data_IF_205242425720
#
_entry.id   IF_205242425720
#
_cell.length_a   1.000
_cell.length_b   1.000
_cell.length_c   1.000
_cell.angle_alpha   90.00
_cell.angle_beta   90.00
_cell.angle_gamma   90.00
#
_symmetry.space_group_name_H-M   'P 1'
#
loop_
_entity.id
_entity.type
_entity.pdbx_description
1 polymer ?
#
# COMPACT_ATOMS: atom_id res chain seq x y z
N UNK A 1 21.77 -6.73 21.26
CA UNK A 1 21.96 -6.82 19.72
C UNK A 1 21.20 -7.38 19.35
N UNK A 2 19.88 -7.93 19.58
CA UNK A 2 18.89 -8.38 18.77
C UNK A 2 18.09 -7.28 18.30
N UNK A 3 17.89 -5.53 18.74
CA UNK A 3 17.83 -4.70 18.57
C UNK A 3 17.87 -4.10 17.02
N UNK A 4 19.12 -4.22 16.69
CA UNK A 4 19.44 -3.87 15.45
C UNK A 4 19.26 -4.51 14.25
N UNK A 5 19.11 -6.14 14.29
CA UNK A 5 18.71 -6.27 13.55
C UNK A 5 16.78 -6.74 13.13
N UNK A 6 16.24 -6.54 14.21
CA UNK A 6 14.98 -5.68 13.77
C UNK A 6 14.75 -5.09 13.06
N UNK A 7 15.12 -4.09 13.44
CA UNK A 7 15.52 -2.50 12.81
C UNK A 7 15.75 -2.83 10.78
N UNK A 8 16.77 -3.11 11.21
CA UNK A 8 17.26 -3.70 9.79
C UNK A 8 16.29 -4.33 8.45
N UNK A 9 15.46 -5.16 9.65
CA UNK A 9 14.73 -6.80 8.48
C UNK A 9 13.86 -5.77 8.44
N UNK A 10 13.10 -5.18 9.22
CA UNK A 10 11.91 -4.19 9.27
C UNK A 10 11.72 -3.44 8.14
N UNK A 11 12.82 -2.20 7.86
CA UNK A 11 13.07 -1.79 7.01
C UNK A 11 13.31 -2.20 5.62
N UNK A 12 13.95 -3.30 5.44
CA UNK A 12 14.13 -4.19 4.34
C UNK A 12 12.40 -4.81 3.87
N UNK A 13 11.70 -5.32 4.69
CA UNK A 13 10.42 -5.91 4.47
C UNK A 13 9.84 -4.18 4.37
N UNK A 14 9.81 -3.23 4.97
CA UNK A 14 9.04 -1.91 4.18
C UNK A 14 9.65 -1.43 2.81
N UNK A 15 10.67 -1.68 2.58
CA UNK A 15 11.17 -1.65 1.44
C UNK A 15 10.68 -2.42 0.66
N UNK A 16 10.89 -3.68 1.04
CA UNK A 16 10.05 -4.74 -0.09
C UNK A 16 8.62 -4.56 -0.21
N UNK A 17 7.91 -4.01 0.25
CA UNK A 17 6.47 -3.58 0.32
C UNK A 17 6.51 -2.24 -0.65
N UNK A 18 7.06 -1.50 0.06
CA UNK A 18 6.98 -0.30 -1.40
C UNK A 18 7.50 -0.59 -2.63
N UNK A 19 8.30 -1.67 -3.15
CA UNK A 19 8.69 -1.91 -4.42
C UNK A 19 7.48 -2.99 -5.16
N UNK A 20 6.96 -3.51 -4.39
CA UNK A 20 5.69 -4.48 -4.44
C UNK A 20 4.50 -3.77 -5.03
N UNK A 21 4.35 -2.95 -4.15
CA UNK A 21 3.56 -1.58 -4.70
C UNK A 21 4.00 -0.99 -5.44
N UNK A 22 4.71 -0.58 -5.91
CA UNK A 22 5.16 0.16 -7.01
C UNK A 22 4.92 -0.75 -8.22
N UNK A 23 5.29 -1.56 -8.05
CA UNK A 23 5.35 -2.55 -9.82
C UNK A 23 3.73 -2.94 -10.16
N UNK A 24 2.88 -3.21 -8.86
CA UNK A 24 1.59 -3.36 -9.00
C UNK A 24 1.12 -2.16 -9.64
N UNK A 25 1.60 -0.85 -9.30
CA UNK A 25 0.73 0.17 -9.74
C UNK A 25 1.11 0.63 -11.38
N UNK A 26 2.40 0.32 -11.57
CA UNK A 26 3.19 0.65 -13.03
C UNK A 26 2.36 -0.42 -13.86
N UNK A 27 2.03 -1.76 -13.37
CA UNK A 27 1.51 -2.95 -14.23
C UNK A 27 0.07 -2.44 -14.35
N UNK A 28 -0.72 -1.91 -13.77
CA UNK A 28 -1.80 -1.41 -13.60
C UNK A 28 -2.15 -0.13 -14.41
N UNK A 29 -1.43 0.88 -14.02
CA UNK A 29 -1.11 1.94 -15.35
C UNK A 29 -0.77 1.10 -16.73
N UNK A 30 0.02 0.61 -16.84
CA UNK A 30 0.00 -0.25 -17.88
C UNK A 30 -1.11 -0.51 -18.89
N UNK A 31 -1.66 -1.39 -17.96
CA UNK A 31 -2.82 -2.41 -18.79
C UNK A 31 -3.74 -1.24 -18.58
N UNK A 32 -4.59 -0.26 -18.17
CA UNK A 32 -5.53 0.73 -17.83
C UNK A 32 -5.36 1.95 -19.33
N UNK A 33 -4.02 2.25 -19.45
CA UNK A 33 -3.73 2.95 -20.32
C UNK A 33 -3.76 2.50 -21.52
N UNK A 34 -3.12 1.04 -21.89
CA UNK A 34 -3.67 -0.13 -22.83
C UNK A 34 -5.04 -0.05 -23.75
N UNK A 35 -6.12 -0.08 -22.23
CA UNK A 35 -7.40 -0.32 -22.50
C UNK A 35 -7.86 1.43 -23.14
N UNK A 36 -7.71 2.53 -22.67
CA UNK A 36 -7.63 3.46 -23.34
C UNK A 36 -7.55 4.05 -24.55
N UNK A 37 -6.55 3.55 -25.09
CA UNK A 37 -5.87 3.80 -26.44
C UNK A 37 -6.51 2.55 -27.26
N UNK A 38 -6.87 1.73 -26.85
CA UNK A 38 -7.32 0.61 -27.35
C UNK A 38 -8.82 0.82 -27.84
N UNK A 39 -9.62 1.37 -26.90
CA UNK A 39 -11.12 1.56 -26.86
C UNK A 39 -11.48 2.53 -26.14
N UNK A 40 -11.97 3.32 -27.04
CA UNK A 40 -13.19 4.94 -26.88
C UNK A 40 -13.87 4.42 -25.30
N UNK A 41 -13.80 4.05 -24.55
CA UNK A 41 -14.82 3.48 -23.74
C UNK A 41 -14.73 4.09 -22.17
N UNK A 42 -14.49 5.01 -22.09
CA UNK A 42 -14.71 5.40 -20.66
C UNK A 42 -15.59 4.95 -19.51
N UNK A 43 -15.38 3.79 -18.85
CA UNK A 43 -16.03 3.47 -17.73
C UNK A 43 -15.13 3.43 -16.36
N UNK A 44 -16.45 3.99 -15.91
CA UNK A 44 -15.94 4.87 -14.74
C UNK A 44 -15.17 3.87 -13.84
N UNK A 45 -15.22 2.49 -13.76
CA UNK A 45 -14.36 1.75 -13.10
C UNK A 45 -13.24 1.74 -13.32
N UNK A 46 -12.42 1.88 -14.79
CA UNK A 46 -11.26 2.09 -15.74
C UNK A 46 -10.82 3.41 -14.80
N UNK A 47 -11.51 3.99 -15.05
CA UNK A 47 -11.16 5.59 -15.15
C UNK A 47 -10.70 5.88 -13.47
N UNK A 48 -11.36 5.38 -12.55
CA UNK A 48 -11.02 5.04 -11.38
C UNK A 48 -10.12 4.43 -11.19
N UNK A 49 -9.51 2.98 -12.21
CA UNK A 49 -8.63 2.15 -11.62
C UNK A 49 -7.45 2.96 -12.20
N UNK A 50 -7.50 3.90 -12.82
CA UNK A 50 -6.38 4.53 -13.92
C UNK A 50 -5.68 5.69 -12.75
N UNK A 51 -6.83 6.25 -12.17
CA UNK A 51 -6.59 7.70 -11.02
C UNK A 51 -5.76 7.21 -10.10
N UNK A 52 -6.44 5.60 -9.21
CA UNK A 52 -5.44 5.70 -8.13
C UNK A 52 -3.95 5.11 -8.75
N UNK A 53 -4.23 4.11 -9.95
CA UNK A 53 -3.06 3.86 -10.06
C UNK A 53 -1.75 5.00 -10.07
N UNK A 54 -2.60 5.85 -11.08
CA UNK A 54 -1.45 7.02 -11.08
C UNK A 54 -0.88 7.45 -9.86
N UNK A 55 -1.85 7.97 -9.20
CA UNK A 55 -1.85 8.52 -7.71
C UNK A 55 -1.08 7.43 -7.15
N UNK A 56 -0.96 6.34 -6.55
CA UNK A 56 -0.13 5.80 -6.13
C UNK A 56 1.54 5.31 -6.79
N UNK A 57 1.43 5.69 -7.97
CA UNK A 57 2.56 5.77 -9.12
C UNK A 57 3.72 6.77 -8.36
N UNK A 58 3.24 8.00 -8.60
CA UNK A 58 3.83 8.91 -8.61
C UNK A 58 4.04 9.32 -6.61
N UNK A 59 3.10 8.76 -5.60
CA UNK A 59 3.44 9.03 -4.86
C UNK A 59 4.40 8.17 -4.08
N UNK A 60 4.56 6.83 -5.19
CA UNK A 60 5.52 5.89 -4.42
C UNK A 60 6.51 5.90 -4.97
N UNK A 61 6.89 6.50 -6.45
CA UNK A 61 8.16 6.82 -6.61
C UNK A 61 8.80 7.46 -5.84
N UNK A 62 8.02 8.44 -5.18
CA UNK A 62 8.87 9.65 -4.20
C UNK A 62 9.03 8.95 -3.23
N UNK A 63 8.21 8.27 -2.76
CA UNK A 63 8.01 7.35 -1.58
C UNK A 63 9.50 6.19 -1.21
N UNK A 64 9.57 5.72 -2.37
CA UNK A 64 10.20 4.72 -2.50
C UNK A 64 11.95 5.17 -2.21
N UNK A 65 12.05 6.17 -1.85
CA UNK A 65 13.28 6.93 -1.73
C UNK A 65 13.32 7.53 -0.40
N UNK A 66 12.45 7.45 0.19
CA UNK A 66 11.76 7.48 1.60
C UNK A 66 12.20 6.81 2.91
N UNK A 67 12.06 5.50 2.85
CA UNK A 67 12.52 4.72 3.81
C UNK A 67 14.38 4.49 4.15
N UNK A 68 15.07 5.80 2.67
CA UNK A 68 16.73 5.40 2.80
C UNK A 68 16.71 6.44 3.94
N UNK A 69 15.97 7.57 4.35
CA UNK A 69 15.56 8.66 5.21
C UNK A 69 15.27 8.48 6.83
N UNK A 70 16.05 7.81 7.74
CA UNK A 70 15.92 7.36 8.75
C UNK A 70 14.93 8.39 9.83
N UNK A 71 14.22 9.04 9.29
CA UNK A 71 13.72 10.55 10.19
C UNK A 71 11.84 10.00 10.13
N UNK A 72 11.55 8.36 10.05
CA UNK A 72 10.64 8.09 9.77
C UNK A 72 9.38 7.74 11.09
N UNK A 73 8.78 9.30 10.95
CA UNK A 73 8.30 8.86 12.08
C UNK A 73 6.17 8.60 11.93
N UNK A 74 6.32 7.61 11.25
CA UNK A 74 4.69 7.08 11.59
C UNK A 74 4.10 7.47 10.61
N UNK A 75 4.14 8.80 10.10
CA UNK A 75 3.36 9.72 9.22
C UNK A 75 2.66 9.66 7.90
N UNK A 76 3.34 8.25 7.30
CA UNK A 76 2.87 7.77 6.36
C UNK A 76 1.86 6.31 6.89
N UNK A 77 2.06 5.81 7.77
CA UNK A 77 1.00 4.76 8.31
C UNK A 77 -0.62 5.75 8.06
N UNK A 78 -1.36 6.50 8.27
CA UNK A 78 -2.56 6.56 7.97
C UNK A 78 -3.23 6.63 5.93
N UNK A 79 -1.72 7.40 5.40
CA UNK A 79 -1.34 7.31 4.14
C UNK A 79 -1.78 5.59 3.34
N UNK A 80 -0.98 5.08 4.01
CA UNK A 80 -0.66 3.72 3.74
C UNK A 80 -2.35 3.03 3.74
N UNK A 81 -3.24 3.14 4.93
CA UNK A 81 -3.76 2.67 5.17
C UNK A 81 -5.29 3.13 3.62
N UNK A 82 -5.25 4.91 3.43
CA UNK A 82 -6.46 5.03 2.81
C UNK A 82 -5.79 4.45 1.70
N UNK A 83 -4.41 4.35 0.84
CA UNK A 83 -4.63 3.52 -0.39
C UNK A 83 -4.59 2.19 -0.29
N UNK A 84 -4.48 1.36 0.81
CA UNK A 84 -5.66 0.27 0.98
C UNK A 84 -6.81 0.48 0.72
N UNK A 85 -7.28 1.50 1.30
CA UNK A 85 -8.74 1.19 1.36
C UNK A 85 -9.20 1.44 -0.14
N UNK A 86 -8.24 2.16 -0.61
CA UNK A 86 -9.11 2.90 -2.41
C UNK A 86 -8.69 1.46 -3.72
N UNK A 87 -7.44 1.10 -3.09
CA UNK A 87 -7.20 0.03 -3.96
C UNK A 87 -8.21 -1.21 -3.44
N UNK A 88 -8.32 -1.65 -2.04
CA UNK A 88 -9.91 -2.70 -2.09
C UNK A 88 -11.21 -2.33 -2.80
N UNK A 89 -11.50 -0.80 -2.85
CA UNK A 89 -12.86 -0.73 -4.12
C UNK A 89 -12.29 -0.86 -5.01
N UNK A 90 -11.10 -0.35 -5.76
CA UNK A 90 -10.49 -0.98 -7.00
C UNK A 90 -10.55 -2.28 -7.50
N UNK A 91 -10.35 -3.48 -6.88
CA UNK A 91 -10.74 -4.58 -6.82
C UNK A 91 -11.54 -4.93 -6.42
N UNK A 92 -13.05 -4.20 -5.85
CA UNK A 92 -14.33 -4.72 -5.83
C UNK A 92 -15.05 -4.76 -7.06
N UNK A 93 -14.56 -3.16 -7.72
CA UNK A 93 -15.47 -2.64 -8.91
C UNK A 93 -14.91 -3.50 -10.42
N UNK A 94 -13.44 -4.16 -10.44
CA UNK A 94 -13.46 -5.69 -11.28
C UNK A 94 -13.55 -6.21 -10.79
N UNK A 95 -13.88 -7.06 -10.02
CA UNK A 95 -14.56 -8.31 -9.64
C UNK A 95 -15.61 -8.57 -9.91
N UNK A 96 -16.57 -7.60 -9.71
CA UNK A 96 -18.11 -7.02 -10.11
C UNK A 96 -18.15 -7.36 -11.57
N UNK A 97 -17.21 -6.66 -12.36
CA UNK A 97 -17.43 -6.53 -13.80
C UNK A 97 -17.14 -7.91 -14.32
N UNK A 98 -15.76 -8.05 -13.54
CA UNK A 98 -15.07 -9.13 -14.62
C UNK A 98 -15.07 -10.93 -13.98
N UNK A 99 -16.22 -10.88 -13.16
CA UNK A 99 -16.14 -12.24 -12.14
C UNK A 99 -16.86 -13.26 -12.96
N UNK A 100 -16.80 -14.46 -12.98
CA UNK A 100 -16.64 -15.66 -13.61
C UNK A 100 -18.62 -15.88 -14.65
N UNK A 101 -18.64 -15.87 -16.06
CA UNK A 101 -18.93 -15.75 -16.74
C UNK A 101 -19.24 -14.47 -17.79
N UNK A 102 -19.54 -13.45 -16.97
CA UNK A 102 -19.16 -11.88 -17.73
C UNK A 102 -18.02 -11.62 -18.63
N UNK A 103 -16.93 -12.30 -19.06
CA UNK A 103 -15.63 -12.05 -19.63
C UNK A 103 -15.87 -11.33 -20.96
N UNK A 104 -16.67 -12.35 -21.63
CA UNK A 104 -17.19 -11.85 -22.45
C UNK A 104 -17.82 -9.96 -23.06
N UNK A 105 -18.55 -10.51 -22.34
CA UNK A 105 -19.18 -8.80 -22.20
C UNK A 105 -19.05 -7.97 -21.27
N UNK A 106 -18.26 -8.18 -20.46
CA UNK A 106 -17.68 -6.86 -19.37
C UNK A 106 -17.02 -5.94 -20.37
N UNK A 107 -17.01 -4.56 -20.27
CA UNK A 107 -16.59 -3.30 -20.89
C UNK A 107 -15.16 -3.46 -20.46
N UNK A 108 -13.81 -2.85 -20.89
CA UNK A 108 -14.18 -2.18 -22.41
C UNK A 108 -14.07 -2.73 -23.55
N UNK A 109 -13.98 -4.43 -23.81
CA UNK A 109 -13.41 -4.58 -24.80
C UNK A 109 -14.04 -6.26 -24.65
N UNK A 110 -14.76 -6.70 -25.87
CA UNK A 110 -15.31 -8.11 -25.72
C UNK A 110 -13.68 -9.18 -25.95
N UNK A 111 -14.05 -9.96 -25.51
CA UNK A 111 -12.47 -11.05 -25.34
C UNK A 111 -11.39 -11.00 -25.10
N UNK A 112 -10.94 -10.12 -24.09
CA UNK A 112 -9.64 -10.43 -23.24
C UNK A 112 -9.78 -10.55 -21.87
N UNK A 113 -10.13 -11.94 -21.12
CA UNK A 113 -10.01 -12.16 -19.87
C UNK A 113 -8.76 -12.31 -19.55
N UNK A 114 -7.85 -12.51 -19.67
CA UNK A 114 -6.36 -12.83 -19.23
C UNK A 114 -5.81 -11.67 -18.86
N UNK A 115 -6.32 -10.65 -19.19
CA UNK A 115 -5.68 -9.04 -19.16
C UNK A 115 -6.48 -8.40 -18.13
N UNK A 116 -8.13 -8.74 -17.73
CA UNK A 116 -8.79 -8.22 -16.64
C UNK A 116 -8.60 -8.86 -15.63
N UNK A 117 -8.63 -10.64 -16.01
CA UNK A 117 -7.75 -10.78 -14.41
C UNK A 117 -6.56 -10.60 -14.26
N UNK A 118 -5.79 -10.25 -14.95
CA UNK A 118 -4.87 -9.57 -14.51
C UNK A 118 -4.28 -8.47 -13.79
N UNK A 119 -4.94 -6.98 -14.08
CA UNK A 119 -5.46 -6.38 -13.44
C UNK A 119 -6.51 -6.56 -12.19
N UNK A 120 -7.31 -7.62 -11.92
CA UNK A 120 -7.37 -8.14 -10.58
C UNK A 120 -6.66 -8.50 -9.59
N UNK A 121 -5.76 -9.36 -10.26
CA UNK A 121 -4.99 -10.19 -9.42
C UNK A 121 -3.93 -8.93 -8.99
N UNK A 122 -3.49 -8.29 -9.99
CA UNK A 122 -2.50 -7.09 -9.30
C UNK A 122 -3.39 -5.63 -8.32
N UNK A 123 -4.71 -5.43 -8.63
CA UNK A 123 -5.24 -4.82 -7.79
C UNK A 123 -4.99 -5.50 -6.11
N UNK A 124 -5.36 -6.54 -6.24
CA UNK A 124 -5.49 -7.46 -4.83
C UNK A 124 -4.14 -7.49 -4.77
N UNK A 125 -3.04 -7.58 -5.10
CA UNK A 125 -1.39 -7.69 -4.66
C UNK A 125 -1.17 -6.35 -3.97
N UNK A 126 -1.50 -5.30 -4.99
CA UNK A 126 -1.08 -4.10 -4.21
C UNK A 126 -1.94 -3.60 -3.00
N UNK A 127 -3.34 -4.10 -2.53
CA UNK A 127 -3.86 -4.15 -1.39
C UNK A 127 -3.46 -4.84 -0.18
N UNK A 128 -2.99 -5.88 -0.66
CA UNK A 128 -2.24 -7.16 0.50
C UNK A 128 -1.03 -6.39 0.91
N UNK A 129 0.02 -5.80 -0.18
CA UNK A 129 1.42 -5.59 0.18
C UNK A 129 1.02 -3.87 0.96
N UNK A 130 0.09 -3.13 1.18
CA UNK A 130 -0.24 -1.73 1.18
C UNK A 130 -1.11 -2.09 2.79
N UNK A 131 -1.48 -3.40 2.85
CA UNK A 131 -2.66 -3.40 4.32
C UNK A 131 -1.07 -4.10 5.19
N UNK A 132 -0.42 -5.17 4.28
CA UNK A 132 0.97 -5.69 5.36
C UNK A 132 2.11 -4.48 5.87
N UNK A 133 1.65 -3.25 5.05
CA UNK A 133 2.85 -2.09 5.39
C UNK A 133 2.36 -1.51 6.14
N UNK A 134 0.75 -1.20 6.39
CA UNK A 134 -0.15 -1.08 7.14
C UNK A 134 0.04 -1.15 8.66
N UNK A 135 0.28 -2.64 8.69
CA UNK A 135 0.65 -3.66 9.90
C UNK A 135 1.89 -3.08 10.74
N UNK A 136 2.46 -3.68 9.90
CA UNK A 136 4.27 -3.33 10.35
C UNK A 136 4.47 -1.47 10.86
N UNK A 137 4.01 -0.61 10.14
CA UNK A 137 4.27 0.44 10.76
C UNK A 137 3.36 0.74 11.96
N UNK A 138 1.92 0.49 11.83
CA UNK A 138 0.88 -0.46 13.35
C UNK A 138 1.79 -0.39 14.58
N UNK A 139 2.57 -1.69 14.50
CA UNK A 139 3.23 -1.88 15.53
C UNK A 139 4.51 -1.44 15.49
N UNK A 140 5.44 -0.41 14.37
CA UNK A 140 6.10 0.43 15.11
C UNK A 140 5.76 1.39 15.75
N UNK A 141 4.43 2.15 15.39
CA UNK A 141 4.33 3.01 16.09
C UNK A 141 3.60 2.59 18.07
N UNK A 142 3.23 1.75 17.85
CA UNK A 142 2.57 0.91 18.96
C UNK A 142 4.14 0.77 19.65
N UNK A 143 5.27 0.32 19.79
CA UNK A 143 6.27 0.08 20.32
C UNK A 143 6.98 1.59 20.47
N UNK A 144 6.87 2.69 19.66
CA UNK A 144 7.04 3.78 20.26
C UNK A 144 6.48 4.52 21.67
N UNK A 145 5.27 4.14 21.08
CA UNK A 145 3.82 5.18 21.84
C UNK A 145 4.68 3.75 23.34
N UNK A 146 4.21 2.87 23.27
CA UNK A 146 4.93 2.23 25.07
C UNK A 146 6.13 2.84 25.61
N UNK A 147 7.31 3.11 24.77
CA UNK A 147 8.85 3.78 24.85
C UNK A 147 8.09 4.64 25.75
N UNK A 148 7.38 5.62 25.18
CA UNK A 148 6.89 6.89 25.34
C UNK A 148 5.77 7.23 27.05
N UNK A 149 4.86 6.21 26.89
CA UNK A 149 4.38 6.25 28.46
C UNK A 149 5.15 5.36 29.15
N UNK A 150 6.39 4.93 29.10
CA UNK A 150 7.26 4.59 30.19
C UNK A 150 8.45 5.37 30.25
N UNK A 151 8.10 6.49 29.62
CA UNK A 151 9.42 7.72 30.41
C UNK A 151 9.11 8.52 30.97
N UNK A 152 7.79 9.24 31.19
CA UNK A 152 7.44 9.63 32.52
C UNK A 152 7.20 8.73 33.77
N UNK A 153 7.46 7.51 33.45
CA UNK A 153 7.16 6.83 34.97
C UNK A 153 8.61 6.31 35.71
N UNK A 154 9.70 5.83 34.64
CA UNK A 154 11.08 6.29 35.10
C UNK A 154 11.59 7.35 35.56
N UNK A 155 11.24 8.60 35.21
CA UNK A 155 11.95 9.60 35.96
C UNK A 155 11.13 10.39 37.03
N UNK A 156 9.77 9.58 37.72
CA UNK A 156 9.25 10.01 38.77
C UNK A 156 9.73 8.55 39.98
N UNK A 157 10.74 7.65 39.00
CA UNK A 157 11.01 6.47 39.84
C UNK A 157 12.79 7.05 40.55
N UNK A 158 13.22 7.30 39.67
CA UNK A 158 14.46 8.02 39.63
C UNK A 158 14.67 8.96 40.29
N UNK A 159 13.38 9.85 40.61
CA UNK A 159 13.48 11.03 41.55
C UNK A 159 13.17 10.78 43.26
N UNK A 160 12.52 9.59 43.53
CA UNK A 160 12.23 9.07 44.55
C UNK A 160 13.52 8.29 44.94
N UNK A 161 13.77 7.63 44.04
CA UNK A 161 15.36 6.91 44.69
C UNK A 161 15.99 7.80 45.33
N UNK A 162 16.57 8.95 44.78
CA UNK A 162 17.81 9.92 44.70
C UNK A 162 17.33 10.87 46.29
N UNK A 163 16.14 10.96 46.83
CA UNK A 163 15.76 11.41 47.82
C UNK A 163 15.32 10.87 49.22
N UNK A 164 16.38 9.26 48.80
CA UNK A 164 16.09 8.60 50.43
C UNK A 164 17.81 8.36 50.47
#
# INVERSE_FOLDING_TARGET
MFGSLEHATLRYIAFANHLMVLISSIIVTGLASWFLSKYDYRGVDIVYQEVIAVITLGFWLIGSVLPLIGRYRGYLAPLNLVFSYLWLTSFIFSSQDWSSGKCGFGKPGEGHCSRKHAIDAFNFLAFFFLLANTIVEGILLRAEYNHSAAAPVNKELSAGANNA
#
